data_IF_698344668965
#
_entry.id   IF_698344668965
#
_cell.length_a   1.000
_cell.length_b   1.000
_cell.length_c   1.000
_cell.angle_alpha   90.00
_cell.angle_beta   90.00
_cell.angle_gamma   90.00
#
_symmetry.space_group_name_H-M   'P 1'
#
loop_
_entity.id
_entity.type
_entity.pdbx_description
1 polymer ?
#
# COMPACT_ATOMS: atom_id res chain seq x y z
N UNK A 1 -38.98 -28.97 -8.41
CA UNK A 1 -38.59 -27.92 -8.87
C UNK A 1 -38.50 -26.66 -8.82
N UNK A 2 -37.78 -25.48 -7.93
CA UNK A 2 -37.80 -24.28 -8.05
C UNK A 2 -36.95 -23.42 -7.43
N UNK A 3 -35.90 -23.03 -7.15
CA UNK A 3 -35.50 -22.51 -5.54
C UNK A 3 -34.91 -21.49 -6.86
N UNK A 4 -35.80 -20.19 -6.81
CA UNK A 4 -35.46 -19.05 -7.12
C UNK A 4 -34.00 -18.42 -6.49
N UNK A 5 -33.15 -18.17 -6.96
CA UNK A 5 -31.42 -17.68 -6.36
C UNK A 5 -32.18 -16.46 -6.80
N UNK A 6 -31.85 -15.49 -5.30
CA UNK A 6 -31.74 -14.06 -4.85
C UNK A 6 -29.93 -13.83 -5.22
N UNK A 7 -30.31 -13.25 -6.56
CA UNK A 7 -28.32 -12.50 -7.12
C UNK A 7 -28.43 -11.60 -5.82
N UNK A 8 -27.74 -11.31 -5.16
CA UNK A 8 -26.97 -10.10 -4.71
C UNK A 8 -26.29 -9.88 -5.07
N UNK A 9 -26.70 -8.67 -5.76
CA UNK A 9 -25.78 -7.73 -6.69
C UNK A 9 -25.01 -6.42 -5.44
N UNK A 10 -23.57 -6.91 -5.00
CA UNK A 10 -22.72 -6.65 -5.00
C UNK A 10 -22.31 -4.75 -5.13
N UNK A 11 -22.87 -4.43 -4.65
CA UNK A 11 -22.98 -2.75 -4.50
C UNK A 11 -21.15 -2.58 -5.10
N UNK A 12 -20.99 -2.44 -6.18
CA UNK A 12 -19.35 -2.12 -6.82
C UNK A 12 -19.10 -0.38 -6.50
N UNK A 13 -18.74 -0.55 -4.93
CA UNK A 13 -18.31 0.86 -5.01
C UNK A 13 -16.46 0.58 -4.73
N UNK A 14 -15.88 0.84 -5.99
CA UNK A 14 -15.12 0.66 -6.22
C UNK A 14 -14.04 1.87 -6.75
N UNK A 15 -14.24 2.96 -5.80
CA UNK A 15 -13.79 4.12 -5.47
C UNK A 15 -13.76 4.70 -4.41
N UNK A 16 -12.80 4.62 -3.36
CA UNK A 16 -13.02 5.72 -2.25
C UNK A 16 -12.94 6.56 -2.04
N UNK A 17 -13.57 7.43 -2.68
CA UNK A 17 -13.33 8.86 -2.59
C UNK A 17 -13.88 9.04 -1.49
N UNK A 18 -13.04 9.60 -0.51
CA UNK A 18 -12.92 9.99 0.70
C UNK A 18 -12.18 11.47 1.13
N UNK A 19 -13.04 12.14 0.38
CA UNK A 19 -13.14 13.88 0.42
C UNK A 19 -13.32 13.88 2.38
N UNK A 20 -12.30 14.20 2.41
CA UNK A 20 -12.36 15.08 3.85
C UNK A 20 -12.29 16.20 3.49
N UNK A 21 -13.36 17.27 3.33
CA UNK A 21 -12.46 18.82 4.26
C UNK A 21 -12.64 18.67 5.22
N UNK A 22 -11.54 19.76 6.11
CA UNK A 22 -11.20 19.64 7.10
C UNK A 22 -11.46 21.46 7.07
N UNK A 23 -12.77 21.63 8.12
CA UNK A 23 -13.14 23.10 8.55
C UNK A 23 -12.05 23.31 9.73
N UNK A 24 -11.15 23.80 9.66
CA UNK A 24 -10.32 24.41 11.14
C UNK A 24 -10.95 25.94 11.76
N UNK A 25 -10.79 25.54 12.69
CA UNK A 25 -11.58 26.42 13.82
C UNK A 25 -10.84 26.33 15.33
N UNK A 26 -10.48 27.27 15.96
CA UNK A 26 -9.79 27.17 17.05
C UNK A 26 -10.70 26.87 18.17
N UNK A 27 -10.32 27.03 19.59
CA UNK A 27 -8.88 27.68 20.26
C UNK A 27 -8.81 27.36 21.69
N UNK A 28 -7.75 27.12 22.39
CA UNK A 28 -7.59 26.88 23.76
C UNK A 28 -6.41 26.70 24.14
N UNK A 29 -5.98 27.21 25.29
CA UNK A 29 -4.47 27.54 25.50
C UNK A 29 -4.35 26.97 26.66
N UNK A 30 -3.10 27.11 27.40
CA UNK A 30 -2.25 26.98 28.54
C UNK A 30 -2.51 25.75 29.89
N UNK A 31 -1.29 25.37 30.52
CA UNK A 31 -0.15 25.64 30.86
C UNK A 31 0.48 24.50 31.61
N UNK A 32 1.42 23.95 31.45
CA UNK A 32 2.88 24.46 32.44
C UNK A 32 3.52 23.23 32.76
N UNK A 33 5.12 23.30 32.84
CA UNK A 33 5.35 22.52 33.68
C UNK A 33 6.83 21.44 33.59
N UNK A 34 7.74 22.21 33.53
CA UNK A 34 9.18 21.92 33.60
C UNK A 34 10.02 21.16 35.04
N UNK A 35 10.20 20.07 34.43
CA UNK A 35 11.91 19.72 35.71
C UNK A 35 12.41 18.88 34.99
N UNK A 36 14.09 19.02 35.44
CA UNK A 36 15.01 18.58 34.96
C UNK A 36 15.77 17.67 35.94
N UNK A 37 15.78 16.48 35.65
CA UNK A 37 16.57 15.54 36.74
C UNK A 37 17.92 14.89 36.25
N UNK A 38 18.92 15.82 36.06
CA UNK A 38 20.47 15.11 36.13
C UNK A 38 21.09 14.17 37.34
N UNK A 39 21.63 12.72 36.86
CA UNK A 39 22.05 11.79 37.67
C UNK A 39 23.65 11.03 37.31
N UNK A 40 24.56 11.55 37.24
CA UNK A 40 25.92 10.68 36.94
C UNK A 40 26.48 9.49 38.24
N UNK A 41 26.37 8.49 37.30
CA UNK A 41 26.84 7.32 37.67
C UNK A 41 28.27 6.89 37.00
N UNK A 42 29.49 6.60 37.02
CA UNK A 42 30.60 6.43 36.74
C UNK A 42 30.42 4.46 36.89
N UNK A 43 31.11 3.37 36.37
CA UNK A 43 31.14 2.44 36.28
C UNK A 43 31.91 1.58 35.75
N UNK A 44 33.44 1.53 35.49
CA UNK A 44 34.37 0.96 34.46
C UNK A 44 34.19 -0.92 34.66
N UNK A 45 33.76 -1.76 34.20
CA UNK A 45 34.31 -3.17 33.85
C UNK A 45 34.30 -3.28 32.51
N UNK A 46 35.81 -4.00 32.11
CA UNK A 46 35.97 -5.05 30.81
C UNK A 46 35.37 -6.09 30.45
N UNK A 47 35.01 -6.30 29.20
CA UNK A 47 35.21 -7.77 28.69
C UNK A 47 35.07 -7.60 27.73
N UNK A 48 35.60 -8.58 26.80
CA UNK A 48 36.61 -8.60 25.48
C UNK A 48 35.13 -8.99 24.37
N UNK A 49 35.42 -8.86 22.99
CA UNK A 49 34.43 -8.45 21.79
C UNK A 49 34.30 -10.06 21.39
N UNK A 50 32.84 -10.53 21.46
CA UNK A 50 32.44 -11.37 21.28
C UNK A 50 31.85 -11.27 19.56
N UNK A 51 32.42 -11.36 18.94
CA UNK A 51 32.35 -11.49 17.55
C UNK A 51 31.37 -12.04 16.87
N UNK A 52 29.65 -11.60 16.46
CA UNK A 52 28.90 -11.76 15.88
C UNK A 52 28.85 -11.38 14.41
N UNK A 53 29.61 -11.97 13.85
CA UNK A 53 28.89 -11.35 12.35
C UNK A 53 27.84 -11.89 11.82
N UNK A 54 26.95 -10.69 12.73
CA UNK A 54 25.81 -10.40 11.42
C UNK A 54 25.91 -10.27 9.96
N UNK A 55 25.78 -11.08 9.12
CA UNK A 55 25.93 -10.57 7.65
C UNK A 55 24.66 -9.96 7.00
N UNK A 56 24.57 -8.48 7.73
CA UNK A 56 23.69 -7.56 7.42
C UNK A 56 23.40 -7.59 5.90
N UNK A 57 22.50 -8.26 4.87
CA UNK A 57 22.66 -8.71 4.13
C UNK A 57 21.80 -6.98 3.54
N UNK A 58 23.21 -6.49 3.12
CA UNK A 58 23.18 -4.79 2.50
C UNK A 58 21.70 -4.89 1.51
N UNK A 59 20.48 -4.67 2.11
CA UNK A 59 19.90 -4.14 1.07
C UNK A 59 20.67 -3.23 -0.04
N UNK A 60 20.57 -3.31 -1.49
CA UNK A 60 21.37 -2.28 -2.34
C UNK A 60 20.08 -1.21 -2.39
N UNK A 61 20.64 -0.17 -1.59
CA UNK A 61 19.36 0.92 -1.64
C UNK A 61 19.12 1.06 -2.76
N UNK A 62 17.58 0.79 -3.39
CA UNK A 62 16.56 0.96 -4.85
C UNK A 62 17.26 2.57 -4.79
N UNK A 63 18.02 2.84 -5.57
CA UNK A 63 17.56 4.63 -6.09
C UNK A 63 15.66 4.71 -6.71
N UNK A 64 15.73 5.98 -5.63
CA UNK A 64 14.36 6.42 -6.30
C UNK A 64 14.15 7.10 -8.05
N UNK A 65 13.50 6.54 -8.31
CA UNK A 65 13.00 7.11 -10.00
C UNK A 65 12.76 8.16 -9.46
N UNK A 66 11.69 8.57 -8.83
CA UNK A 66 11.43 9.81 -8.57
C UNK A 66 11.04 10.47 -7.19
N UNK A 67 10.91 11.68 -6.96
CA UNK A 67 10.75 11.68 -5.31
C UNK A 67 9.00 11.73 -5.11
N UNK A 68 8.50 11.54 -3.79
CA UNK A 68 7.16 11.00 -3.12
C UNK A 68 6.16 12.30 -3.72
N UNK A 69 7.03 13.18 -4.31
CA UNK A 69 5.20 14.44 -4.49
C UNK A 69 5.50 15.08 -5.45
N UNK A 70 4.58 15.08 -6.58
CA UNK A 70 4.70 15.98 -7.56
C UNK A 70 3.33 15.88 -8.49
N UNK A 71 3.69 16.41 -9.63
CA UNK A 71 2.83 16.39 -10.78
C UNK A 71 4.06 16.12 -12.25
N UNK A 72 3.50 14.78 -12.47
CA UNK A 72 4.58 14.74 -13.57
C UNK A 72 4.25 13.67 -14.43
N UNK A 73 4.80 14.78 -15.87
CA UNK A 73 4.40 14.47 -17.36
C UNK A 73 4.61 13.09 -17.65
N UNK A 74 3.73 12.45 -18.05
CA UNK A 74 4.13 11.10 -18.51
C UNK A 74 4.91 11.27 -20.24
N UNK A 75 6.10 10.54 -20.29
CA UNK A 75 7.19 11.03 -21.42
C UNK A 75 8.09 11.80 -21.40
N UNK A 76 8.08 12.93 -20.42
CA UNK A 76 8.90 13.59 -20.49
C UNK A 76 9.87 13.99 -19.09
N UNK A 77 8.81 13.86 -17.84
CA UNK A 77 9.20 13.82 -16.61
C UNK A 77 9.42 12.25 -15.89
N UNK A 78 8.75 11.45 -16.03
CA UNK A 78 8.73 10.00 -16.06
C UNK A 78 8.47 8.94 -17.39
N UNK A 79 8.91 7.91 -17.20
CA UNK A 79 8.84 6.68 -18.88
C UNK A 79 7.33 6.18 -18.33
N UNK A 80 6.82 5.60 -19.09
CA UNK A 80 5.67 4.58 -18.62
C UNK A 80 6.35 3.37 -18.31
N UNK A 81 5.88 2.74 -17.66
CA UNK A 81 6.33 1.70 -16.39
C UNK A 81 4.93 1.47 -15.31
N UNK A 82 5.87 0.40 -14.37
CA UNK A 82 5.27 0.18 -13.10
C UNK A 82 6.19 1.04 -12.22
N UNK A 83 6.05 1.14 -10.84
CA UNK A 83 6.39 2.03 -10.20
C UNK A 83 5.88 1.64 -8.71
N UNK A 84 6.66 1.46 -7.89
CA UNK A 84 6.63 1.18 -6.64
C UNK A 84 6.71 2.37 -5.51
N UNK A 85 5.71 2.26 -4.35
CA UNK A 85 6.24 2.90 -3.19
C UNK A 85 6.02 2.11 -2.09
N UNK A 86 6.97 2.37 -0.91
CA UNK A 86 6.59 1.78 0.19
C UNK A 86 6.99 2.45 1.55
N UNK A 87 6.55 1.68 2.61
CA UNK A 87 6.35 2.70 4.28
C UNK A 87 5.69 3.83 3.99
N UNK A 88 4.15 4.10 3.14
CA UNK A 88 3.60 4.93 3.42
C UNK A 88 2.28 5.25 4.51
N UNK A 89 2.34 6.22 5.34
CA UNK A 89 1.72 6.45 6.43
C UNK A 89 0.11 6.11 6.16
N UNK A 90 -0.75 5.54 6.97
CA UNK A 90 -1.86 6.23 7.66
C UNK A 90 -3.12 6.49 5.93
N UNK A 91 -2.83 6.13 4.92
CA UNK A 91 -4.03 6.77 4.11
C UNK A 91 -3.39 7.93 3.48
N UNK A 92 -2.01 8.43 4.35
CA UNK A 92 -1.44 9.84 3.45
C UNK A 92 -0.92 10.05 2.24
N UNK A 93 -0.77 8.84 1.61
CA UNK A 93 -0.37 8.91 0.37
C UNK A 93 -1.58 8.83 -1.02
N UNK A 94 -1.64 10.14 -1.50
CA UNK A 94 -3.22 10.07 -2.27
C UNK A 94 -1.93 9.84 -4.14
N UNK A 95 -2.08 8.63 -5.04
CA UNK A 95 -1.51 9.03 -6.31
C UNK A 95 -2.61 8.87 -7.30
N UNK A 96 -2.61 9.80 -8.85
CA UNK A 96 -3.98 9.82 -9.60
C UNK A 96 -2.47 9.70 -11.13
N UNK A 97 -2.83 8.80 -11.40
CA UNK A 97 -3.37 8.85 -13.05
C UNK A 97 -4.21 9.75 -13.75
N UNK A 98 -3.98 10.58 -14.68
CA UNK A 98 -4.73 11.00 -15.56
C UNK A 98 -4.57 11.06 -16.96
N UNK A 99 -5.70 11.35 -17.72
CA UNK A 99 -5.90 11.86 -19.40
C UNK A 99 -5.37 13.16 -19.54
N UNK A 100 -5.28 14.19 -18.72
CA UNK A 100 -5.04 15.28 -19.01
C UNK A 100 -4.16 16.05 -17.88
N UNK A 101 -3.81 17.59 -17.73
CA UNK A 101 -3.59 18.35 -16.95
C UNK A 101 -5.01 19.33 -16.17
N UNK A 102 -6.41 18.74 -16.78
CA UNK A 102 -7.21 19.75 -16.19
C UNK A 102 -7.73 20.03 -14.90
N UNK A 103 -7.29 18.77 -14.12
CA UNK A 103 -7.76 18.35 -12.63
C UNK A 103 -9.14 18.30 -12.78
N UNK A 104 -10.01 17.73 -13.73
CA UNK A 104 -11.21 17.61 -13.40
C UNK A 104 -11.40 16.07 -13.04
N UNK A 105 -12.94 15.67 -12.34
CA UNK A 105 -13.08 14.01 -12.34
C UNK A 105 -12.71 13.51 -13.47
N UNK A 106 -13.43 13.47 -14.55
CA UNK A 106 -13.16 12.85 -15.91
C UNK A 106 -12.07 12.32 -16.44
N UNK A 107 -11.39 14.00 -16.03
CA UNK A 107 -9.29 13.55 -15.85
C UNK A 107 -8.87 12.35 -15.66
N UNK A 108 -9.52 11.78 -14.65
CA UNK A 108 -8.90 10.64 -13.51
C UNK A 108 -8.95 8.97 -14.52
N UNK A 109 -7.97 8.76 -14.69
CA UNK A 109 -7.92 7.25 -15.29
C UNK A 109 -7.89 6.08 -14.00
N UNK A 110 -7.43 6.62 -12.72
CA UNK A 110 -7.14 5.77 -11.29
C UNK A 110 -6.81 6.82 -10.52
N UNK A 111 -7.04 6.40 -9.50
CA UNK A 111 -6.43 7.34 -8.52
C UNK A 111 -6.67 5.76 -6.82
N UNK A 112 -5.77 6.68 -5.63
CA UNK A 112 -6.11 5.56 -4.52
C UNK A 112 -4.96 6.78 -3.37
N UNK A 113 -6.04 6.00 -2.06
CA UNK A 113 -5.41 6.51 -1.35
C UNK A 113 -4.65 5.33 -0.25
N UNK A 114 -3.44 5.41 0.21
CA UNK A 114 -2.63 4.49 0.37
C UNK A 114 -2.25 4.27 1.66
N UNK A 115 -2.14 3.21 2.53
CA UNK A 115 -1.64 2.86 3.29
C UNK A 115 -0.41 1.70 3.08
N UNK A 116 0.60 1.86 3.70
CA UNK A 116 1.85 0.81 3.84
C UNK A 116 2.58 0.78 1.96
N UNK A 117 2.41 -0.13 0.65
CA UNK A 117 2.69 -0.21 -0.05
C UNK A 117 1.97 0.17 -1.33
N UNK A 118 2.55 0.14 -2.33
CA UNK A 118 1.46 0.60 -3.51
C UNK A 118 2.70 0.47 -4.58
N UNK A 119 1.95 -0.49 -5.48
CA UNK A 119 2.39 -0.47 -7.01
C UNK A 119 1.07 -0.06 -8.36
N UNK A 120 2.07 0.76 -8.55
CA UNK A 120 0.92 1.74 -10.18
C UNK A 120 1.99 1.47 -11.70
N UNK A 121 0.75 0.71 -12.41
CA UNK A 121 1.46 1.06 -13.71
C UNK A 121 0.94 2.15 -14.18
N UNK A 122 1.80 3.25 -15.04
CA UNK A 122 1.63 4.20 -16.11
C UNK A 122 2.21 3.94 -17.38
N UNK A 123 0.92 3.96 -17.79
CA UNK A 123 1.26 3.55 -19.42
C UNK A 123 1.05 4.94 -20.10
N UNK A 124 2.03 4.52 -21.35
CA UNK A 124 2.12 5.78 -22.36
C UNK A 124 1.27 6.91 -22.76
N UNK A 125 0.14 6.40 -22.63
CA UNK A 125 -1.27 7.07 -23.32
C UNK A 125 -1.78 7.89 -21.38
N UNK A 126 -1.33 7.92 -20.63
CA UNK A 126 -1.31 8.48 -20.03
C UNK A 126 -0.89 10.10 -19.95
N UNK A 127 -1.18 10.80 -19.58
CA UNK A 127 -0.83 12.37 -19.52
C UNK A 127 0.32 13.06 -18.25
N UNK A 128 -0.70 12.69 -17.22
CA UNK A 128 -0.15 13.09 -15.66
C UNK A 128 -0.09 11.85 -15.08
N UNK A 129 0.93 12.03 -13.89
CA UNK A 129 0.87 11.21 -12.61
C UNK A 129 0.87 12.35 -11.87
N UNK A 130 0.27 12.33 -10.40
CA UNK A 130 0.17 13.05 -9.77
C UNK A 130 0.43 11.59 -8.33
N UNK A 131 1.55 12.64 -7.49
CA UNK A 131 1.24 12.12 -6.20
C UNK A 131 1.72 13.14 -4.72
N UNK A 132 0.92 12.53 -3.81
CA UNK A 132 1.34 13.87 -2.77
C UNK A 132 0.83 13.01 -1.40
N UNK A 133 1.76 13.22 -0.24
CA UNK A 133 1.78 12.37 0.60
C UNK A 133 2.62 11.17 0.70
N UNK A 134 3.34 10.69 -0.63
CA UNK A 134 3.68 9.16 -0.76
C UNK A 134 5.30 9.61 -0.07
N UNK A 135 5.84 8.46 -0.23
CA UNK A 135 6.94 8.04 0.17
C UNK A 135 8.04 7.84 -1.39
N UNK A 136 8.97 8.12 -1.21
CA UNK A 136 9.70 8.10 -2.45
C UNK A 136 8.94 6.60 -3.96
N UNK A 137 9.06 7.19 -5.29
CA UNK A 137 9.03 6.02 -5.74
C UNK A 137 10.25 5.28 -6.80
N UNK A 138 10.23 4.13 -6.55
CA UNK A 138 11.14 3.15 -7.18
C UNK A 138 10.28 2.47 -8.69
N UNK A 139 11.29 2.61 -9.45
CA UNK A 139 10.64 1.40 -10.93
C UNK A 139 11.18 0.44 -10.14
N UNK A 140 10.15 -0.23 -11.01
CA UNK A 140 10.28 -2.17 -11.03
C UNK A 140 10.45 -2.53 -12.07
N UNK A 141 11.46 -3.39 -11.99
CA UNK A 141 12.10 -4.01 -13.14
C UNK A 141 11.24 -5.20 -12.64
N UNK A 142 10.21 -5.65 -14.13
CA UNK A 142 9.08 -6.57 -14.66
C UNK A 142 10.11 -8.26 -14.14
N UNK A 143 11.30 -8.46 -14.63
CA UNK A 143 12.40 -9.82 -14.24
C UNK A 143 12.86 -9.74 -13.28
N UNK A 144 13.12 -8.28 -12.32
CA UNK A 144 13.64 -8.60 -10.63
C UNK A 144 12.52 -10.09 -10.18
N UNK A 145 13.86 -10.56 -9.37
CA UNK A 145 13.19 -11.52 -8.29
C UNK A 145 12.98 -11.15 -6.77
N UNK A 146 11.82 -11.27 -6.23
CA UNK A 146 11.53 -11.07 -4.87
C UNK A 146 11.82 -12.27 -4.05
N UNK A 147 11.81 -11.73 -2.44
CA UNK A 147 11.31 -12.83 -1.69
C UNK A 147 10.31 -12.63 -1.37
N UNK A 148 9.79 -13.61 -1.56
CA UNK A 148 8.25 -13.54 -1.60
C UNK A 148 7.29 -14.40 0.18
N UNK A 149 7.10 -13.74 1.05
CA UNK A 149 6.92 -13.72 2.20
C UNK A 149 5.89 -14.69 2.61
N UNK A 150 5.44 -15.50 3.60
CA UNK A 150 4.49 -16.28 4.14
C UNK A 150 3.38 -15.68 4.79
N UNK A 151 3.60 -14.45 5.09
CA UNK A 151 2.68 -13.38 5.82
C UNK A 151 2.34 -11.84 5.15
N UNK A 152 1.31 -10.61 5.55
CA UNK A 152 1.73 -9.66 4.91
C UNK A 152 0.93 -9.39 6.19
N UNK A 153 1.14 -7.62 6.45
CA UNK A 153 0.35 -6.78 7.02
C UNK A 153 -1.12 -6.79 6.68
N UNK A 154 -2.19 -6.78 7.47
CA UNK A 154 -3.11 -6.40 7.06
C UNK A 154 -3.65 -5.45 6.30
N UNK A 155 -2.86 -3.93 6.90
CA UNK A 155 -3.03 -2.51 6.14
C UNK A 155 -1.85 -2.83 5.34
N UNK A 156 -1.30 -3.43 4.67
CA UNK A 156 -0.02 -3.78 4.21
C UNK A 156 0.13 -2.62 2.48
N UNK A 157 -0.78 -2.49 2.09
CA UNK A 157 -1.10 -2.13 0.74
C UNK A 157 -1.00 -3.20 -0.23
N UNK A 158 -0.40 -2.99 -1.12
CA UNK A 158 -0.70 -4.37 -2.50
C UNK A 158 0.61 -4.86 -2.90
N UNK A 159 0.61 -5.73 -2.80
CA UNK A 159 1.91 -6.80 -3.13
C UNK A 159 2.01 -7.48 -3.80
N UNK A 160 3.33 -7.57 -4.83
CA UNK A 160 3.23 -8.57 -5.94
C UNK A 160 3.21 -9.63 -6.19
N UNK A 161 2.42 -10.71 -6.44
CA UNK A 161 2.42 -11.88 -6.02
C UNK A 161 3.78 -12.88 -6.49
N UNK A 162 4.35 -13.26 -5.83
CA UNK A 162 5.69 -14.28 -6.63
C UNK A 162 6.86 -13.16 -5.72
N UNK A 163 6.81 -12.02 -5.88
CA UNK A 163 8.17 -11.48 -5.42
C UNK A 163 7.90 -10.95 -4.16
N UNK A 164 6.86 -10.27 -3.36
CA UNK A 164 6.83 -9.78 -2.24
C UNK A 164 5.88 -10.79 -1.32
N UNK A 165 5.01 -11.54 -2.03
CA UNK A 165 3.78 -12.66 -1.21
C UNK A 165 4.11 -13.83 -1.95
N UNK A 166 3.91 -14.85 -1.41
CA UNK A 166 3.51 -16.32 -1.69
C UNK A 166 2.34 -16.50 -2.39
N UNK A 167 2.07 -17.49 -3.42
CA UNK A 167 0.37 -17.76 -3.47
C UNK A 167 0.46 -18.74 -2.64
N UNK A 168 -1.02 -19.36 -2.28
CA UNK A 168 -1.98 -19.80 -1.34
C UNK A 168 -2.98 -19.56 -0.90
N UNK A 169 -2.90 -20.24 0.57
CA UNK A 169 -4.42 -19.65 1.03
C UNK A 169 -3.90 -19.31 2.30
N UNK A 170 -4.61 -18.06 2.50
CA UNK A 170 -4.51 -16.82 3.38
C UNK A 170 -5.47 -17.07 4.19
N UNK A 171 -5.42 -16.19 6.17
CA UNK A 171 -6.98 -15.91 6.76
C UNK A 171 -6.09 -14.75 7.22
N UNK A 172 -7.27 -14.28 7.82
CA UNK A 172 -7.00 -12.92 8.57
C UNK A 172 -8.18 -13.01 9.42
N UNK A 173 -8.32 -12.57 10.92
CA UNK A 173 -9.40 -12.85 12.24
C UNK A 173 -8.86 -12.17 12.73
N UNK A 174 -10.31 -11.48 13.37
CA UNK A 174 -10.01 -10.29 14.45
C UNK A 174 -11.09 -9.19 13.54
N UNK A 175 -11.33 -9.20 12.24
CA UNK A 175 -11.48 -8.06 11.70
C UNK A 175 -12.43 -6.76 11.86
N UNK A 176 -12.61 -5.70 12.46
CA UNK A 176 -13.33 -4.96 12.76
C UNK A 176 -15.17 -4.84 11.72
N UNK A 177 -15.38 -4.51 12.16
CA UNK A 177 -16.86 -3.74 11.01
C UNK A 177 -16.45 -3.08 9.89
N UNK A 178 -16.52 -3.67 8.95
CA UNK A 178 -16.51 -2.70 7.68
C UNK A 178 -14.71 -2.33 7.37
N UNK A 179 -13.86 -2.73 7.82
CA UNK A 179 -12.79 -1.81 8.05
C UNK A 179 -11.79 -3.06 6.79
N UNK A 180 -11.80 -4.34 6.88
CA UNK A 180 -11.11 -5.13 6.25
C UNK A 180 -11.54 -5.19 4.82
N UNK A 181 -10.91 -5.00 3.97
CA UNK A 181 -11.02 -4.62 2.38
C UNK A 181 -9.73 -5.59 1.78
N UNK A 182 -10.00 -6.62 0.97
CA UNK A 182 -9.20 -7.42 -0.09
C UNK A 182 -9.42 -7.22 -1.51
N UNK A 183 -8.60 -7.34 -1.92
CA UNK A 183 -8.60 -7.49 -4.10
C UNK A 183 -7.32 -8.15 -3.96
N UNK A 184 -7.70 -9.30 -5.00
CA UNK A 184 -6.63 -9.59 -6.15
C UNK A 184 -7.40 -9.07 -7.36
N UNK A 185 -5.91 -8.66 -7.97
CA UNK A 185 -5.63 -7.75 -8.92
C UNK A 185 -4.70 -8.49 -10.16
N UNK A 186 -4.91 -8.20 -11.55
CA UNK A 186 -4.35 -9.03 -12.57
C UNK A 186 -3.04 -8.28 -12.61
N UNK A 187 -2.94 -6.76 -12.63
CA UNK A 187 -2.66 -5.77 -12.89
C UNK A 187 -2.16 -4.64 -11.89
N UNK A 188 -1.02 -3.88 -11.76
CA UNK A 188 -1.18 -2.66 -11.24
C UNK A 188 -2.12 -1.22 -11.93
N UNK A 189 -2.40 -1.76 -12.48
CA UNK A 189 -3.18 -0.85 -13.52
C UNK A 189 -4.63 -0.25 -12.93
N UNK A 190 -4.93 -0.34 -11.79
CA UNK A 190 -6.28 -0.11 -11.11
C UNK A 190 -7.31 0.43 -11.51
N UNK A 191 -7.86 -0.65 -12.70
CA UNK A 191 -8.80 -0.50 -13.30
C UNK A 191 -10.18 -1.30 -12.55
N UNK A 192 -11.16 -0.98 -12.91
CA UNK A 192 -12.45 -2.27 -12.44
C UNK A 192 -11.83 -3.55 -13.13
N UNK A 193 -11.45 -2.94 -14.63
CA UNK A 193 -11.14 -4.58 -15.55
C UNK A 193 -9.65 -4.82 -14.72
N UNK A 194 -9.04 -4.62 -13.69
CA UNK A 194 -7.85 -5.22 -13.33
C UNK A 194 -8.06 -5.57 -12.45
N UNK A 195 -9.50 -5.62 -11.47
CA UNK A 195 -9.62 -6.74 -10.32
C UNK A 195 -10.12 -8.46 -11.10
N UNK A 196 -9.19 -9.21 -10.17
CA UNK A 196 -10.08 -10.73 -10.34
C UNK A 196 -11.20 -10.92 -9.44
N UNK A 197 -11.02 -10.37 -8.27
CA UNK A 197 -11.89 -10.68 -7.12
C UNK A 197 -11.78 -9.70 -5.77
N UNK A 198 -12.68 -8.90 -5.35
CA UNK A 198 -12.43 -8.24 -4.07
C UNK A 198 -13.28 -8.48 -3.00
N UNK A 199 -12.94 -8.55 -1.75
CA UNK A 199 -14.06 -8.62 -1.00
C UNK A 199 -14.09 -7.43 0.44
N UNK A 200 -15.16 -7.03 1.12
CA UNK A 200 -15.01 -6.45 2.44
C UNK A 200 -15.87 -7.11 3.42
N UNK A 201 -15.04 -7.72 4.48
CA UNK A 201 -15.17 -8.54 5.34
C UNK A 201 -15.05 -8.38 7.03
N UNK A 202 -16.10 -8.94 7.73
CA UNK A 202 -16.01 -8.72 9.20
C UNK A 202 -15.45 -9.48 9.56
N UNK A 203 -14.99 -9.82 10.84
CA UNK A 203 -14.37 -10.57 11.72
C UNK A 203 -12.94 -11.99 10.83
N UNK A 204 -13.83 -12.74 10.31
CA UNK A 204 -12.69 -13.18 9.35
C UNK A 204 -12.72 -13.31 7.92
N UNK A 205 -11.49 -13.33 6.87
CA UNK A 205 -11.57 -13.31 5.96
C UNK A 205 -10.35 -14.23 5.57
N UNK A 206 -10.80 -14.99 4.36
CA UNK A 206 -10.33 -16.28 4.01
C UNK A 206 -10.31 -16.25 2.53
N UNK A 207 -8.45 -16.36 2.12
CA UNK A 207 -8.35 -15.88 0.17
C UNK A 207 -8.00 -16.72 -0.26
N UNK A 208 -7.72 -17.19 -1.18
CA UNK A 208 -6.86 -18.05 -2.01
C UNK A 208 -6.22 -16.84 -3.06
N UNK A 209 -5.22 -16.89 -3.25
CA UNK A 209 -3.92 -16.30 -3.85
C UNK A 209 -3.37 -17.09 -4.60
N UNK A 210 -3.80 -17.02 -5.90
CA UNK A 210 -3.28 -17.87 -7.15
C UNK A 210 -1.63 -17.76 -7.57
N UNK A 211 -0.95 -18.40 -7.73
CA UNK A 211 0.05 -17.96 -8.69
C UNK A 211 0.43 -17.43 -9.97
N UNK A 212 -0.98 -17.19 -10.78
CA UNK A 212 -1.48 -16.45 -11.65
C UNK A 212 -1.87 -14.91 -11.75
N UNK A 213 -2.08 -15.09 -10.28
CA UNK A 213 -2.53 -13.19 -10.09
C UNK A 213 -1.41 -12.30 -9.83
N UNK A 214 -1.33 -11.22 -10.36
CA UNK A 214 -0.18 -10.33 -10.64
C UNK A 214 -0.43 -9.65 -9.04
N UNK A 215 -1.57 -9.86 -8.38
CA UNK A 215 -1.31 -8.59 -7.16
C UNK A 215 -2.23 -8.76 -6.10
N UNK A 216 -1.96 -8.58 -4.74
CA UNK A 216 -3.16 -8.89 -3.87
C UNK A 216 -2.94 -7.30 -2.96
N UNK A 217 -4.32 -6.44 -2.96
CA UNK A 217 -3.87 -5.58 -2.19
C UNK A 217 -5.10 -5.78 -0.79
N UNK A 218 -4.92 -5.48 0.42
CA UNK A 218 -5.39 -5.42 1.51
C UNK A 218 -4.85 -4.19 2.65
N UNK A 219 -6.47 -3.48 2.86
CA UNK A 219 -6.30 -2.51 3.80
C UNK A 219 -7.67 -2.75 5.21
N UNK A 220 -7.18 -2.26 6.09
CA UNK A 220 -7.78 -2.22 7.45
C UNK A 220 -7.85 -4.09 7.90
N UNK A 221 -7.41 -4.98 7.03
CA UNK A 221 -7.00 -6.02 7.85
C UNK A 221 -6.56 -6.21 8.92
N UNK A 222 -7.01 -7.25 9.76
CA UNK A 222 -5.97 -8.11 10.84
C UNK A 222 -4.61 -8.83 9.37
N UNK A 223 -3.73 -8.47 10.27
CA UNK A 223 -2.41 -9.47 9.89
C UNK A 223 -2.85 -10.84 9.23
N UNK A 224 -2.51 -10.98 7.65
CA UNK A 224 -2.63 -12.22 7.43
C UNK A 224 -1.42 -13.49 7.34
N UNK A 225 -1.72 -14.55 7.47
CA UNK A 225 -1.30 -15.47 7.68
C UNK A 225 -1.54 -16.35 6.51
N UNK A 226 -0.71 -17.24 5.84
CA UNK A 226 -0.85 -18.52 5.17
C UNK A 226 -0.99 -19.51 5.97
N UNK A 227 -1.88 -20.41 5.53
CA UNK A 227 -2.72 -22.07 6.33
C UNK A 227 -2.96 -23.04 5.09
N UNK A 228 -2.40 -22.39 3.74
CA UNK A 228 -2.75 -23.74 2.86
C UNK A 228 -1.71 -23.13 1.41
#
# INVERSE_FOLDING_TARGET
MGMKGKIALGAVVGVAVIAVVSTNSGSGTSDGGSDSGSGTGKGSSASAPHGSGGSKAAATEKKAAFAGDGDFRVGSDIKPGTYRTTGNSDGMCYWERARDAKGEMDSIIANDNVSGTSYVTVKATDRLFKSHGCKDWEAVDAKAKGTPAPRMKGDGGMFRVGADIKPGTYRSTGNGDGTCYWERAKDAGHTLGSIIANNNVTGTAVVTISSSDGYFKTTGCQDWKKTG
#
